data_IF_993486530501
#
_entry.id   IF_993486530501
#
_cell.length_a   1.000
_cell.length_b   1.000
_cell.length_c   1.000
_cell.angle_alpha   90.00
_cell.angle_beta   90.00
_cell.angle_gamma   90.00
#
_symmetry.space_group_name_H-M   'P 1'
#
loop_
_entity.id
_entity.type
_entity.pdbx_description
1 polymer ?
#
# COMPACT_ATOMS: atom_id res chain seq x y z
N UNK A 1 -8.10 -41.87 -10.29
CA UNK A 1 -9.54 -42.19 -9.77
C UNK A 1 -10.17 -40.78 -9.32
N UNK A 2 -11.08 -40.53 -10.30
CA UNK A 2 -12.13 -39.49 -10.46
C UNK A 2 -12.43 -38.28 -9.41
N UNK A 3 -11.82 -36.85 -9.37
CA UNK A 3 -12.15 -36.08 -8.57
C UNK A 3 -13.91 -35.68 -9.71
N UNK A 4 -14.74 -35.72 -9.15
CA UNK A 4 -16.21 -34.96 -9.46
C UNK A 4 -16.25 -34.28 -7.87
N UNK A 5 -15.63 -32.88 -7.85
CA UNK A 5 -15.98 -31.81 -7.35
C UNK A 5 -17.61 -31.53 -7.62
N UNK A 6 -18.38 -31.53 -6.90
CA UNK A 6 -20.07 -31.11 -7.17
C UNK A 6 -20.26 -29.95 -6.34
N UNK A 7 -19.55 -28.71 -6.89
CA UNK A 7 -19.95 -27.73 -6.09
C UNK A 7 -22.20 -27.05 -6.25
N UNK A 8 -22.36 -27.81 -5.45
CA UNK A 8 -23.84 -27.58 -4.91
C UNK A 8 -24.30 -26.52 -3.99
N UNK A 9 -24.75 -25.15 -4.56
CA UNK A 9 -25.17 -23.88 -3.30
C UNK A 9 -25.84 -24.53 -2.49
N UNK A 10 -25.29 -24.43 -0.90
CA UNK A 10 -25.99 -24.79 -0.40
C UNK A 10 -26.65 -23.46 0.59
N UNK A 11 -27.48 -23.22 1.40
CA UNK A 11 -28.02 -21.98 1.84
C UNK A 11 -28.24 -22.88 3.27
N UNK A 12 -28.17 -22.12 4.37
CA UNK A 12 -27.57 -22.49 5.91
C UNK A 12 -28.36 -21.34 6.76
N UNK A 13 -29.19 -21.59 7.03
CA UNK A 13 -30.16 -21.09 8.31
C UNK A 13 -29.34 -21.44 9.29
N UNK A 14 -28.94 -20.57 9.88
CA UNK A 14 -28.11 -20.57 11.75
C UNK A 14 -29.43 -20.87 13.03
N UNK A 15 -29.01 -21.70 13.64
CA UNK A 15 -30.25 -21.59 14.83
C UNK A 15 -30.45 -20.79 15.73
N UNK A 16 -31.13 -20.45 16.78
CA UNK A 16 -31.10 -19.77 18.05
C UNK A 16 -30.11 -18.89 18.19
N UNK A 17 -28.59 -20.46 19.10
CA UNK A 17 -27.87 -20.46 19.55
C UNK A 17 -26.97 -19.74 18.06
N UNK A 18 -26.91 -19.40 16.45
CA UNK A 18 -25.92 -19.04 15.89
C UNK A 18 -25.05 -20.77 15.54
N UNK A 19 -25.48 -21.77 15.89
CA UNK A 19 -24.83 -22.78 14.96
C UNK A 19 -25.56 -22.99 14.20
N UNK A 20 -24.53 -23.61 13.27
CA UNK A 20 -24.74 -23.93 11.87
C UNK A 20 -23.71 -25.94 11.63
N UNK A 21 -25.50 -26.47 11.57
CA UNK A 21 -25.35 -27.87 11.48
C UNK A 21 -25.13 -28.36 10.24
N UNK A 22 -24.19 -28.69 9.54
CA UNK A 22 -24.00 -29.44 8.26
C UNK A 22 -24.11 -30.92 7.97
N UNK A 23 -25.04 -31.14 8.00
CA UNK A 23 -25.51 -32.90 8.04
C UNK A 23 -24.86 -33.40 6.34
N UNK A 24 -23.47 -34.07 6.35
CA UNK A 24 -23.37 -34.91 5.12
C UNK A 24 -23.68 -36.07 5.25
N UNK A 25 -24.39 -36.16 3.60
CA UNK A 25 -25.36 -37.38 3.35
C UNK A 25 -24.99 -37.86 1.92
N UNK A 26 -25.46 -38.99 1.80
CA UNK A 26 -25.73 -39.10 -0.17
C UNK A 26 -26.77 -38.97 -0.50
N UNK A 27 -27.47 -38.00 -1.20
CA UNK A 27 -29.05 -38.26 -1.64
C UNK A 27 -29.22 -39.59 -2.66
N UNK A 28 -29.91 -39.89 -2.68
CA UNK A 28 -30.29 -41.18 -3.17
C UNK A 28 -31.22 -40.66 -4.51
N UNK A 29 -30.89 -40.86 -5.41
CA UNK A 29 -31.89 -40.33 -7.05
C UNK A 29 -32.91 -40.48 -7.34
N UNK A 30 -33.62 -39.09 -7.68
CA UNK A 30 -35.06 -39.22 -7.49
C UNK A 30 -35.85 -40.90 -8.25
N UNK A 31 -35.04 -40.94 -9.24
CA UNK A 31 -35.60 -42.47 -9.78
C UNK A 31 -35.23 -43.96 -8.89
N UNK A 32 -34.57 -43.87 -7.85
CA UNK A 32 -34.26 -44.27 -6.62
C UNK A 32 -35.38 -43.99 -5.78
N UNK A 33 -35.54 -42.49 -5.49
CA UNK A 33 -36.64 -42.32 -4.10
C UNK A 33 -38.04 -42.84 -4.71
N UNK A 34 -38.42 -42.55 -6.10
CA UNK A 34 -39.68 -42.86 -6.51
C UNK A 34 -40.08 -44.12 -6.42
N UNK A 35 -38.98 -45.30 -6.76
CA UNK A 35 -38.88 -46.47 -6.86
C UNK A 35 -38.98 -47.23 -5.22
N UNK A 36 -38.57 -46.50 -4.30
CA UNK A 36 -38.98 -46.75 -2.60
C UNK A 36 -40.44 -46.19 -2.49
N UNK A 37 -40.49 -45.49 -2.43
CA UNK A 37 -41.41 -44.23 -2.84
C UNK A 37 -43.08 -45.66 -3.01
N UNK A 38 -43.47 -46.05 -3.72
CA UNK A 38 -44.33 -47.00 -4.26
C UNK A 38 -43.75 -48.43 -4.61
N UNK A 39 -44.29 -49.24 -3.65
CA UNK A 39 -44.36 -50.83 -3.94
C UNK A 39 -44.73 -51.15 -5.05
N UNK A 40 -43.97 -50.92 -6.11
CA UNK A 40 -44.18 -52.03 -7.59
C UNK A 40 -45.59 -52.95 -7.12
N UNK A 41 -46.49 -52.97 -7.62
CA UNK A 41 -47.17 -54.32 -7.85
C UNK A 41 -47.05 -54.92 -9.39
N UNK A 42 -46.74 -55.83 -9.82
CA UNK A 42 -46.67 -56.30 -11.72
C UNK A 42 -48.14 -56.85 -11.47
N UNK A 43 -48.42 -56.45 -12.87
CA UNK A 43 -49.59 -57.81 -13.28
C UNK A 43 -50.81 -57.31 -14.19
N UNK A 44 -51.28 -57.71 -15.25
CA UNK A 44 -52.57 -57.22 -15.34
C UNK A 44 -53.02 -56.69 -16.99
N UNK A 45 -52.53 -57.86 -17.80
CA UNK A 45 -52.88 -57.47 -18.97
C UNK A 45 -54.35 -58.90 -18.72
N UNK A 46 -55.84 -58.09 -18.96
CA UNK A 46 -56.55 -58.69 -19.82
C UNK A 46 -57.27 -58.50 -21.29
N UNK A 47 -56.98 -58.22 -22.26
CA UNK A 47 -57.86 -59.15 -23.40
C UNK A 47 -59.16 -58.67 -23.73
N UNK A 48 -59.76 -58.26 -24.70
CA UNK A 48 -60.39 -58.35 -25.80
C UNK A 48 -61.71 -58.29 -25.38
N UNK A 49 -62.06 -57.12 -25.97
CA UNK A 49 -63.72 -57.60 -26.33
C UNK A 49 -64.13 -56.26 -27.37
N UNK A 50 -64.20 -56.79 -28.63
CA UNK A 50 -65.10 -56.11 -29.82
C UNK A 50 -65.87 -56.26 -29.29
N UNK A 51 -66.74 -55.08 -29.65
CA UNK A 51 -68.52 -55.03 -29.56
C UNK A 51 -68.56 -54.27 -30.78
N UNK A 52 -69.54 -54.85 -31.61
CA UNK A 52 -69.98 -53.81 -33.26
C UNK A 52 -70.88 -53.14 -32.82
N UNK A 53 -70.99 -51.94 -33.66
CA UNK A 53 -71.75 -50.68 -33.74
C UNK A 53 -73.40 -50.99 -33.92
N UNK A 54 -74.16 -50.49 -32.59
CA UNK A 54 -75.37 -50.76 -32.04
C UNK A 54 -75.72 -49.44 -31.78
N UNK A 55 -77.10 -48.92 -31.94
CA UNK A 55 -77.61 -47.82 -31.88
C UNK A 55 -77.41 -47.05 -30.76
N UNK A 56 -76.92 -45.97 -31.31
CA UNK A 56 -76.88 -43.99 -30.20
C UNK A 56 -78.31 -43.94 -29.54
N UNK A 57 -78.23 -44.35 -28.41
CA UNK A 57 -79.41 -44.15 -27.46
C UNK A 57 -79.28 -42.24 -27.20
N UNK A 58 -80.49 -41.90 -27.11
CA UNK A 58 -80.45 -39.90 -26.61
C UNK A 58 -79.94 -39.54 -25.88
N UNK A 59 -80.10 -40.73 -24.52
CA UNK A 59 -79.41 -40.42 -23.56
C UNK A 59 -77.85 -40.19 -23.56
N UNK A 60 -77.23 -41.14 -23.97
CA UNK A 60 -76.08 -40.74 -24.37
C UNK A 60 -75.04 -39.64 -25.34
N UNK A 61 -76.22 -39.46 -26.24
CA UNK A 61 -75.87 -38.37 -26.90
C UNK A 61 -75.96 -37.17 -26.18
N UNK A 62 -76.71 -36.77 -25.20
CA UNK A 62 -77.11 -35.91 -24.36
C UNK A 62 -76.31 -35.75 -23.51
N UNK A 63 -75.09 -37.10 -22.93
CA UNK A 63 -74.36 -36.91 -21.77
C UNK A 63 -72.64 -36.71 -22.48
N UNK A 64 -72.63 -37.18 -23.82
CA UNK A 64 -71.81 -36.85 -24.82
C UNK A 64 -71.37 -34.97 -24.67
N UNK A 65 -72.68 -34.38 -25.34
CA UNK A 65 -72.92 -33.04 -25.48
C UNK A 65 -73.14 -32.09 -24.08
N UNK A 66 -73.21 -32.81 -22.87
CA UNK A 66 -73.21 -32.36 -21.58
C UNK A 66 -71.74 -32.47 -21.20
N UNK A 67 -70.87 -33.28 -21.49
CA UNK A 67 -69.35 -33.50 -21.18
C UNK A 67 -68.77 -32.46 -21.66
N UNK A 68 -69.19 -32.70 -23.45
CA UNK A 68 -68.48 -31.46 -23.93
C UNK A 68 -68.39 -29.85 -23.72
N UNK A 69 -69.84 -29.87 -23.09
CA UNK A 69 -70.52 -28.42 -22.61
C UNK A 69 -69.40 -27.88 -21.40
N UNK A 70 -69.32 -29.26 -20.36
CA UNK A 70 -68.02 -28.90 -19.58
C UNK A 70 -67.06 -28.81 -19.47
N UNK A 71 -66.51 -29.90 -20.34
CA UNK A 71 -64.52 -29.41 -20.75
C UNK A 71 -64.20 -28.08 -21.50
N UNK A 72 -65.39 -27.71 -22.48
CA UNK A 72 -65.38 -26.31 -22.69
C UNK A 72 -65.63 -25.01 -22.19
N UNK A 73 -66.09 -25.52 -20.86
CA UNK A 73 -66.34 -24.65 -19.42
C UNK A 73 -64.94 -24.54 -19.03
N UNK A 74 -64.57 -26.08 -18.59
CA UNK A 74 -63.15 -26.52 -17.81
C UNK A 74 -61.66 -25.14 -18.63
N UNK A 75 -61.87 -25.14 -20.23
CA UNK A 75 -60.86 -25.34 -20.69
C UNK A 75 -60.75 -23.59 -20.80
N UNK A 76 -62.08 -23.05 -20.84
CA UNK A 76 -62.14 -21.55 -20.65
C UNK A 76 -61.60 -20.81 -19.02
N UNK A 77 -62.06 -21.70 -18.39
CA UNK A 77 -61.52 -21.00 -16.78
C UNK A 77 -59.77 -21.57 -16.41
N UNK A 78 -59.68 -22.39 -17.20
CA UNK A 78 -57.79 -22.91 -17.50
C UNK A 78 -57.31 -21.79 -18.52
N UNK A 79 -57.73 -21.16 -19.57
CA UNK A 79 -57.09 -20.57 -19.86
C UNK A 79 -57.06 -18.48 -19.38
N UNK A 80 -58.23 -18.73 -18.81
CA UNK A 80 -58.60 -17.70 -17.79
C UNK A 80 -57.46 -17.91 -17.00
N UNK A 81 -57.05 -18.53 -16.08
CA UNK A 81 -56.28 -18.81 -14.25
C UNK A 81 -54.77 -18.71 -15.86
N UNK A 82 -54.67 -19.16 -16.48
CA UNK A 82 -53.14 -19.02 -17.06
C UNK A 82 -52.70 -17.72 -17.90
N UNK A 83 -54.03 -16.82 -17.98
CA UNK A 83 -53.89 -15.31 -18.74
C UNK A 83 -53.85 -14.51 -16.77
N UNK A 84 -54.21 -14.69 -16.20
CA UNK A 84 -54.31 -13.94 -14.85
C UNK A 84 -53.03 -14.35 -14.39
N UNK A 85 -52.39 -15.43 -14.11
CA UNK A 85 -50.91 -16.30 -13.87
C UNK A 85 -49.40 -15.19 -14.74
N UNK A 86 -49.88 -14.85 -16.12
CA UNK A 86 -49.29 -14.23 -16.75
C UNK A 86 -48.96 -13.18 -16.74
N UNK A 87 -50.31 -12.25 -15.84
CA UNK A 87 -50.32 -10.98 -15.79
C UNK A 87 -49.58 -10.60 -14.42
N UNK A 88 -49.67 -11.37 -13.86
CA UNK A 88 -48.86 -11.39 -12.07
C UNK A 88 -47.56 -11.47 -11.94
N UNK A 89 -47.06 -12.52 -13.06
CA UNK A 89 -45.91 -12.95 -13.58
C UNK A 89 -44.99 -11.82 -14.15
N UNK A 90 -45.92 -10.86 -15.17
CA UNK A 90 -45.12 -9.84 -15.64
C UNK A 90 -45.10 -8.61 -14.67
N UNK A 91 -46.23 -8.66 -13.57
CA UNK A 91 -46.49 -7.37 -12.84
C UNK A 91 -45.40 -7.61 -11.42
N UNK A 92 -44.98 -9.22 -11.18
CA UNK A 92 -43.64 -9.57 -10.60
C UNK A 92 -42.60 -8.85 -11.01
N UNK A 93 -42.00 -9.04 -12.32
CA UNK A 93 -41.10 -8.67 -13.07
C UNK A 93 -40.89 -7.72 -13.13
N UNK A 94 -42.00 -6.63 -13.44
CA UNK A 94 -41.54 -5.31 -13.51
C UNK A 94 -41.48 -4.75 -12.00
N UNK A 95 -42.06 -5.22 -10.91
CA UNK A 95 -41.71 -4.95 -9.61
C UNK A 95 -40.63 -4.67 -9.35
N UNK A 96 -39.67 -6.13 -9.33
CA UNK A 96 -38.63 -6.74 -9.57
C UNK A 96 -37.65 -5.08 -9.90
N UNK A 97 -37.58 -5.40 -11.26
CA UNK A 97 -37.00 -4.10 -11.67
C UNK A 97 -37.04 -2.90 -11.44
N UNK A 98 -38.07 -2.39 -10.96
CA UNK A 98 -38.24 -0.83 -10.43
C UNK A 98 -37.44 -1.18 -9.03
N UNK A 99 -37.15 -2.41 -8.11
CA UNK A 99 -36.47 -2.27 -6.56
C UNK A 99 -35.27 -2.71 -7.01
N UNK A 100 -34.56 -2.84 -8.36
CA UNK A 100 -33.24 -3.75 -8.70
C UNK A 100 -32.99 -2.03 -9.16
N UNK A 101 -33.05 -1.09 -10.04
CA UNK A 101 -33.35 -0.01 -10.68
C UNK A 101 -32.86 0.89 -9.53
N UNK A 102 -33.75 0.90 -8.18
CA UNK A 102 -33.57 2.03 -7.47
C UNK A 102 -32.48 1.40 -6.12
N UNK A 103 -32.21 0.43 -6.01
CA UNK A 103 -31.13 -0.27 -5.28
C UNK A 103 -30.07 0.15 -6.47
N UNK A 104 -30.05 -0.12 -7.41
CA UNK A 104 -28.83 0.56 -8.05
C UNK A 104 -28.46 2.00 -8.17
N UNK A 105 -29.67 2.73 -8.79
CA UNK A 105 -29.32 4.07 -8.25
C UNK A 105 -28.97 4.69 -6.80
N UNK A 106 -29.43 4.19 -5.60
CA UNK A 106 -28.89 4.34 -4.34
C UNK A 106 -27.50 4.06 -4.38
N UNK A 107 -26.93 2.93 -4.78
CA UNK A 107 -25.77 2.40 -4.69
C UNK A 107 -24.65 3.15 -5.30
N UNK A 108 -25.17 3.72 -6.32
CA UNK A 108 -24.34 4.75 -7.67
C UNK A 108 -24.17 5.92 -6.65
N UNK A 109 -25.49 6.35 -6.36
CA UNK A 109 -25.68 7.80 -5.66
C UNK A 109 -24.87 7.56 -4.42
N UNK A 110 -24.58 6.55 -3.56
CA UNK A 110 -23.73 6.21 -1.98
C UNK A 110 -22.39 6.09 -2.85
N UNK A 111 -21.86 5.21 -3.73
CA UNK A 111 -20.47 5.18 -4.27
C UNK A 111 -19.98 6.70 -4.74
N UNK A 112 -20.93 7.21 -5.44
CA UNK A 112 -20.21 8.65 -5.80
C UNK A 112 -20.15 9.35 -4.48
N UNK A 113 -20.95 9.51 -3.81
CA UNK A 113 -20.49 10.47 -2.29
C UNK A 113 -19.43 9.95 -1.75
N UNK A 114 -19.10 8.95 -1.40
CA UNK A 114 -17.80 8.25 -0.96
C UNK A 114 -16.68 8.66 -1.59
N UNK A 115 -16.50 8.52 -3.31
CA UNK A 115 -15.67 8.64 -3.81
C UNK A 115 -15.25 10.36 -3.86
N UNK A 116 -16.36 11.24 -4.01
CA UNK A 116 -16.19 12.51 -3.74
C UNK A 116 -15.57 13.06 -2.09
N UNK A 117 -15.82 12.06 -1.09
CA UNK A 117 -15.54 12.19 0.15
C UNK A 117 -14.23 11.93 0.25
N UNK A 118 -13.57 10.49 -0.06
CA UNK A 118 -11.92 10.41 -0.41
C UNK A 118 -10.98 11.23 -1.03
N UNK A 119 -11.50 11.84 -2.12
CA UNK A 119 -10.79 12.98 -2.79
C UNK A 119 -11.14 14.06 -2.17
N UNK A 120 -11.63 14.10 -1.64
CA UNK A 120 -11.85 15.72 -0.86
C UNK A 120 -10.74 15.50 -0.06
N UNK A 121 -10.55 14.57 1.18
CA UNK A 121 -9.50 14.36 2.08
C UNK A 121 -8.33 13.78 2.00
N UNK A 122 -7.91 13.40 0.52
CA UNK A 122 -6.97 13.16 0.13
C UNK A 122 -6.27 14.55 -0.29
N UNK A 123 -6.94 15.31 -0.88
CA UNK A 123 -6.27 16.45 -1.23
C UNK A 123 -6.08 17.57 -0.12
N UNK A 124 -7.24 17.37 0.84
CA UNK A 124 -6.40 17.90 1.77
C UNK A 124 -5.37 18.23 2.61
N UNK A 125 -5.27 16.24 2.87
CA UNK A 125 -4.00 15.75 3.31
C UNK A 125 -2.70 16.26 2.62
N UNK A 126 -3.11 15.74 0.97
CA UNK A 126 -1.96 16.76 -0.12
C UNK A 126 -1.59 17.93 0.37
N UNK A 127 -2.73 18.70 0.07
CA UNK A 127 -2.24 20.01 0.61
C UNK A 127 -1.34 20.78 2.14
N UNK A 128 -2.12 19.91 2.73
CA UNK A 128 -1.22 19.86 4.17
C UNK A 128 0.39 19.99 4.45
N UNK A 129 0.48 18.42 3.47
CA UNK A 129 2.14 18.12 3.30
C UNK A 129 2.67 18.63 2.62
N UNK A 130 2.04 19.93 1.63
CA UNK A 130 2.62 20.66 0.80
C UNK A 130 2.92 21.85 1.41
N UNK A 131 2.13 22.37 1.99
CA UNK A 131 2.15 23.59 3.18
C UNK A 131 3.60 23.33 3.94
N UNK A 132 3.57 21.81 4.68
CA UNK A 132 4.66 21.44 5.50
C UNK A 132 6.39 21.38 4.80
N UNK A 133 6.37 20.87 3.31
CA UNK A 133 7.33 21.05 2.40
C UNK A 133 7.59 22.30 1.81
N UNK A 134 6.84 23.15 2.07
CA UNK A 134 7.15 24.57 1.55
C UNK A 134 7.85 25.32 2.64
N UNK A 135 7.25 24.76 4.47
CA UNK A 135 8.18 25.58 5.70
C UNK A 135 9.88 24.96 5.97
N UNK A 136 9.60 23.60 5.36
CA UNK A 136 10.94 23.07 5.65
C UNK A 136 12.31 23.55 4.78
N UNK A 137 11.81 23.37 3.25
CA UNK A 137 12.35 24.32 2.44
C UNK A 137 12.69 25.80 2.45
N UNK A 138 11.85 26.55 3.15
CA UNK A 138 11.85 27.80 3.97
C UNK A 138 12.98 27.88 5.10
N UNK A 139 12.92 26.85 6.09
CA UNK A 139 14.36 26.42 7.05
C UNK A 139 15.33 26.17 6.62
N UNK A 140 15.20 24.96 5.58
CA UNK A 140 16.55 24.76 4.64
C UNK A 140 17.47 25.84 3.93
N UNK A 141 17.07 26.59 3.64
CA UNK A 141 17.74 27.53 3.15
C UNK A 141 17.58 28.50 4.10
N UNK A 142 17.26 29.23 4.86
CA UNK A 142 17.67 29.61 6.22
C UNK A 142 18.60 29.11 6.63
N UNK A 143 18.66 27.90 7.31
CA UNK A 143 19.97 27.56 7.26
C UNK A 143 21.18 27.37 6.72
N UNK A 144 20.89 27.03 5.53
CA UNK A 144 22.10 27.47 4.14
C UNK A 144 23.07 28.64 4.07
N UNK A 145 21.50 29.83 4.27
CA UNK A 145 22.47 31.30 4.49
C UNK A 145 23.31 31.09 6.04
N UNK A 146 22.93 31.07 7.11
CA UNK A 146 23.55 30.59 8.00
C UNK A 146 25.30 29.97 7.97
N UNK A 147 25.24 28.75 7.88
CA UNK A 147 26.06 28.04 7.18
C UNK A 147 27.06 28.48 6.49
N UNK A 148 26.77 29.24 5.02
CA UNK A 148 27.62 29.81 4.89
C UNK A 148 28.07 30.97 4.97
N UNK A 149 27.50 32.15 5.92
CA UNK A 149 27.87 33.08 6.45
C UNK A 149 29.25 32.48 7.52
N UNK A 150 29.17 31.53 8.60
CA UNK A 150 29.69 30.97 9.26
C UNK A 150 30.93 30.36 8.52
N UNK A 151 30.69 29.77 7.60
CA UNK A 151 32.02 29.68 6.45
C UNK A 151 33.38 30.70 6.20
N UNK A 152 32.00 31.82 5.67
CA UNK A 152 32.70 33.09 5.48
C UNK A 152 33.52 33.66 6.62
N UNK A 153 33.25 33.57 7.77
CA UNK A 153 33.68 34.24 8.85
C UNK A 153 34.80 33.28 9.33
N UNK A 154 35.12 31.85 8.84
CA UNK A 154 35.84 31.31 9.12
C UNK A 154 37.23 31.26 8.20
N UNK A 155 36.44 31.78 6.58
CA UNK A 155 37.19 31.81 5.74
C UNK A 155 38.18 33.10 6.14
N UNK A 156 38.16 34.26 6.41
CA UNK A 156 38.13 35.65 6.84
C UNK A 156 39.18 35.40 7.72
N UNK A 157 38.71 35.02 9.41
CA UNK A 157 39.98 33.98 10.13
C UNK A 157 41.32 33.99 9.71
N UNK A 158 40.39 32.68 8.97
CA UNK A 158 42.05 31.92 8.02
C UNK A 158 42.69 32.49 7.53
N UNK A 159 42.38 33.61 6.31
CA UNK A 159 43.13 34.30 5.31
C UNK A 159 44.04 35.67 6.13
N UNK A 160 43.55 36.19 7.29
CA UNK A 160 44.00 36.46 8.03
C UNK A 160 45.46 35.96 9.13
N UNK A 161 45.07 35.22 9.51
CA UNK A 161 46.18 34.14 9.99
C UNK A 161 46.93 33.61 9.05
N UNK A 162 46.57 33.27 8.04
CA UNK A 162 47.55 32.53 7.09
C UNK A 162 48.16 34.12 6.59
N UNK A 163 47.92 35.08 6.52
CA UNK A 163 48.67 36.52 6.07
C UNK A 163 49.89 36.94 7.25
N UNK A 164 49.03 36.63 8.35
CA UNK A 164 50.21 37.08 10.11
C UNK A 164 51.23 36.05 9.88
N UNK A 165 51.37 34.80 9.73
CA UNK A 165 52.19 34.06 9.44
C UNK A 165 52.74 34.21 8.24
N UNK A 166 52.84 34.34 6.87
CA UNK A 166 53.04 34.96 5.90
C UNK A 166 54.07 35.84 6.21
N UNK A 167 54.10 37.05 6.57
CA UNK A 167 54.52 37.82 6.58
C UNK A 167 55.77 37.69 8.20
N UNK A 168 55.15 37.36 8.86
CA UNK A 168 56.14 36.46 9.86
C UNK A 168 57.13 35.69 9.23
N UNK A 169 57.02 34.76 8.93
CA UNK A 169 57.86 33.30 8.06
C UNK A 169 59.06 34.55 7.20
N UNK A 170 58.78 35.96 6.43
CA UNK A 170 59.40 36.40 5.68
C UNK A 170 60.20 37.41 6.26
N UNK A 171 59.79 37.86 7.29
CA UNK A 171 60.48 38.76 8.12
C UNK A 171 61.71 38.05 8.78
N UNK A 172 61.46 36.42 9.27
CA UNK A 172 62.37 35.85 9.90
C UNK A 172 63.38 35.80 8.67
N UNK A 173 63.06 35.20 8.05
CA UNK A 173 63.47 34.36 6.62
C UNK A 173 64.49 35.62 6.32
N UNK A 174 64.47 36.87 5.62
CA UNK A 174 64.96 37.90 5.70
C UNK A 174 66.07 38.39 6.67
N UNK A 175 65.71 38.30 7.64
CA UNK A 175 67.03 38.45 8.89
C UNK A 175 67.52 37.56 8.81
N UNK A 176 67.44 35.95 8.70
CA UNK A 176 68.36 35.34 8.29
C UNK A 176 69.80 35.31 7.34
N UNK A 177 68.42 35.64 6.08
CA UNK A 177 69.37 36.26 4.87
C UNK A 177 70.43 36.68 4.80
N UNK A 178 69.86 38.22 5.57
CA UNK A 178 70.93 39.44 6.09
C UNK A 178 71.62 38.86 6.93
N UNK A 179 71.70 37.76 7.77
CA UNK A 179 72.98 37.80 8.83
C UNK A 179 73.80 36.48 7.96
N UNK A 180 72.99 35.95 7.62
CA UNK A 180 73.71 35.07 6.71
C UNK A 180 74.83 35.53 5.71
N UNK A 181 74.37 36.83 4.88
CA UNK A 181 74.89 38.06 4.21
C UNK A 181 75.99 38.64 5.06
N UNK A 182 75.79 39.11 6.15
CA UNK A 182 76.65 39.28 6.82
C UNK A 182 78.21 38.77 7.30
N UNK A 183 77.76 37.41 7.23
CA UNK A 183 78.28 36.32 8.07
C UNK A 183 80.08 36.01 6.77
N UNK A 184 79.06 35.51 5.60
CA UNK A 184 79.77 35.66 4.37
C UNK A 184 80.44 36.67 4.13
N UNK A 185 80.55 37.90 3.96
CA UNK A 185 80.89 39.11 4.20
C UNK A 185 82.01 39.21 5.16
N UNK A 186 81.86 38.69 6.40
CA UNK A 186 83.25 38.82 7.25
C UNK A 186 84.20 37.64 6.87
N UNK A 187 83.64 36.90 6.71
CA UNK A 187 84.39 35.41 6.28
C UNK A 187 85.29 35.20 5.34
N UNK A 188 84.35 35.60 3.89
CA UNK A 188 85.16 35.84 2.84
C UNK A 188 86.26 37.03 2.53
N UNK A 189 86.11 37.76 3.61
CA UNK A 189 87.11 38.96 4.19
C UNK A 189 88.73 38.92 4.63
N UNK A 190 89.09 37.41 5.20
CA UNK A 190 89.96 37.16 5.99
C UNK A 190 90.93 36.38 4.85
N UNK A 191 90.01 35.82 3.22
CA UNK A 191 90.80 35.07 2.55
C UNK A 191 91.95 36.06 1.65
N UNK A 192 92.37 37.10 2.18
CA UNK A 192 93.57 37.56 1.09
C UNK A 192 95.36 37.74 2.46
N UNK A 193 95.09 36.62 3.42
CA UNK A 193 96.59 36.37 3.79
C UNK A 193 96.88 35.01 3.82
N UNK A 194 97.21 34.52 2.62
CA UNK A 194 97.91 33.30 2.32
C UNK A 194 97.72 32.37 3.11
N UNK A 195 97.00 31.22 3.10
CA UNK A 195 97.24 29.58 2.93
C UNK A 195 96.50 28.60 1.77
N UNK A 196 97.63 28.35 0.66
CA UNK A 196 97.87 27.54 -0.06
C UNK A 196 96.82 26.53 0.05
N UNK A 197 96.30 26.42 -1.71
CA UNK A 197 95.27 25.47 -1.93
C UNK A 197 95.41 24.03 -1.31
N UNK A 198 94.63 23.78 -0.29
CA UNK A 198 94.18 22.46 0.26
C UNK A 198 93.10 22.12 -0.79
N UNK A 199 93.38 21.15 -2.02
CA UNK A 199 92.88 20.54 -3.13
C UNK A 199 91.57 19.69 -2.39
N UNK A 200 90.33 20.44 -3.32
CA UNK A 200 89.30 19.86 -3.35
C UNK A 200 89.64 17.71 -3.58
N UNK A 201 89.79 17.28 -2.49
CA UNK A 201 88.47 15.99 -2.36
C UNK A 201 88.63 15.70 -0.64
N UNK A 202 86.31 15.11 -0.95
CA UNK A 202 86.26 14.43 -0.17
C UNK A 202 85.51 14.49 1.40
N UNK A 203 84.61 14.69 1.00
CA UNK A 203 83.61 14.45 2.52
C UNK A 203 82.33 14.20 1.54
N UNK A 204 82.44 12.86 0.59
CA UNK A 204 81.26 12.22 0.76
C UNK A 204 80.71 12.14 2.14
N UNK A 205 79.42 12.63 2.61
CA UNK A 205 79.24 12.32 3.89
C UNK A 205 77.58 13.41 3.51
N UNK A 206 76.62 12.06 3.25
CA UNK A 206 75.45 11.70 3.69
C UNK A 206 74.89 12.67 5.21
N UNK A 207 74.88 13.71 4.68
CA UNK A 207 73.98 14.54 5.91
C UNK A 207 72.87 14.56 5.18
N UNK A 208 71.75 14.13 5.52
CA UNK A 208 70.65 13.75 5.32
C UNK A 208 69.54 15.22 5.82
N UNK A 209 69.85 16.29 4.97
CA UNK A 209 68.58 17.45 5.25
C UNK A 209 67.54 16.56 4.49
N UNK A 210 66.93 16.24 5.39
CA UNK A 210 65.61 15.84 5.94
C UNK A 210 65.04 16.73 5.98
N UNK A 211 64.53 17.47 5.32
CA UNK A 211 63.29 18.74 5.85
C UNK A 211 62.28 18.16 6.59
N UNK A 212 62.52 17.79 7.84
CA UNK A 212 61.58 17.47 8.55
C UNK A 212 60.37 19.01 8.75
N UNK A 213 59.44 19.15 7.31
CA UNK A 213 58.75 19.78 7.32
C UNK A 213 57.41 19.14 8.89
N UNK A 214 56.83 19.52 9.98
CA UNK A 214 55.59 19.27 10.57
C UNK A 214 54.57 19.62 8.79
N UNK A 215 54.32 18.73 8.89
CA UNK A 215 52.95 18.19 8.36
C UNK A 215 51.91 18.24 9.44
N UNK A 216 51.48 19.78 9.49
CA UNK A 216 50.19 19.73 10.27
C UNK A 216 49.31 19.18 9.72
N UNK A 217 49.41 17.54 10.11
CA UNK A 217 47.96 16.79 9.46
C UNK A 217 47.01 17.32 10.49
N UNK A 218 46.15 18.49 10.41
CA UNK A 218 45.08 18.54 10.80
C UNK A 218 43.86 17.64 10.74
N UNK A 219 43.90 16.28 10.65
CA UNK A 219 42.91 15.33 10.50
C UNK A 219 42.71 15.13 12.25
N UNK A 220 41.97 15.98 12.72
CA UNK A 220 41.53 15.76 13.94
C UNK A 220 40.31 14.67 13.77
N UNK A 221 40.34 13.32 13.98
CA UNK A 221 39.58 12.52 14.12
C UNK A 221 38.01 13.12 14.89
N UNK A 222 37.05 13.36 14.19
CA UNK A 222 35.58 13.46 14.69
C UNK A 222 35.56 11.95 14.76
N UNK A 223 35.73 11.20 15.92
CA UNK A 223 35.42 9.94 15.92
C UNK A 223 33.69 10.42 16.30
N UNK A 224 32.81 9.87 15.85
CA UNK A 224 31.49 10.40 16.45
C UNK A 224 31.47 9.27 17.45
N UNK A 225 31.03 10.19 19.04
CA UNK A 225 30.36 9.48 20.01
C UNK A 225 29.24 9.20 19.75
N UNK A 226 28.54 7.57 20.15
CA UNK A 226 27.33 7.35 20.01
C UNK A 226 26.42 8.23 21.09
N UNK A 227 25.84 8.74 20.97
CA UNK A 227 24.50 8.56 21.87
C UNK A 227 24.08 7.45 22.55
N UNK A 228 24.37 7.25 23.26
CA UNK A 228 24.01 6.54 24.37
C UNK A 228 22.15 6.84 24.31
N UNK A 229 22.16 6.00 23.73
CA UNK A 229 20.09 5.59 23.81
C UNK A 229 19.93 5.70 25.41
N UNK A 230 19.37 6.13 26.41
CA UNK A 230 18.50 5.99 27.16
C UNK A 230 16.99 5.74 26.96
N UNK A 231 17.08 4.14 26.55
CA UNK A 231 15.74 4.18 26.86
C UNK A 231 14.49 4.17 28.56
N UNK A 232 14.16 4.69 28.32
CA UNK A 232 12.48 4.41 29.28
C UNK A 232 12.52 5.67 30.88
N UNK A 233 11.43 6.55 29.84
CA UNK A 233 10.58 6.83 30.79
C UNK A 233 9.15 7.07 30.07
N UNK A 234 8.06 6.44 30.17
CA UNK A 234 6.73 6.60 29.93
C UNK A 234 6.47 7.46 30.94
N UNK A 235 5.89 8.69 30.46
CA UNK A 235 4.76 9.74 31.14
C UNK A 235 3.64 9.21 31.03
N UNK A 236 2.70 8.13 31.38
CA UNK A 236 1.81 7.91 31.54
C UNK A 236 1.48 8.31 32.41
N UNK A 237 -0.24 9.88 32.32
CA UNK A 237 -0.85 10.07 33.35
C UNK A 237 -1.99 10.82 32.05
N UNK A 238 -2.89 9.84 32.38
CA UNK A 238 -4.14 9.85 33.14
C UNK A 238 -5.43 10.67 32.61
N UNK A 239 -6.44 9.34 32.03
CA UNK A 239 -7.15 10.35 31.63
C UNK A 239 -7.78 10.56 33.29
N UNK A 240 -9.01 11.47 33.73
CA UNK A 240 -10.11 12.15 34.09
C UNK A 240 -10.71 13.05 33.59
N UNK A 241 -11.81 12.46 32.96
CA UNK A 241 -13.30 12.33 33.32
C UNK A 241 -13.46 14.07 34.22
N UNK A 242 -14.24 14.38 33.32
CA UNK A 242 -15.68 15.37 34.09
C UNK A 242 -16.73 15.59 33.51
N UNK A 243 -17.48 14.63 33.85
CA UNK A 243 -19.11 14.96 33.40
C UNK A 243 -19.66 15.73 34.06
N UNK A 244 -20.86 16.16 33.06
CA UNK A 244 -22.34 17.21 34.07
C UNK A 244 -21.98 18.13 34.60
N UNK A 245 -22.22 19.10 33.87
CA UNK A 245 -23.55 19.88 34.62
C UNK A 245 -24.28 21.14 33.67
N UNK A 246 -25.22 20.64 33.24
CA UNK A 246 -26.54 22.15 32.81
C UNK A 246 -26.52 22.50 31.66
#
# INVERSE_FOLDING_TARGET
MGASGSTRRVTFEADENENITVVKGVRLSDSVIDRMKEPSSPSGRPQSQRRSPGAVNDEELKKRIAEELALERARRDAEAQKRRLKQEQAYVRDEFGKILERERMSSNEHLTRAILRERAATEEERQKAQRFARQLEEKDRELKKHDAYYKEQLARLEERSAQFYKVTTEQYQKAADEVSARFNRACLGEEDKGIVQIKHKTINSNFSRRAFFPKNDMTAHLQGRPIKRRTGRAISRAAAITAQSV
#
